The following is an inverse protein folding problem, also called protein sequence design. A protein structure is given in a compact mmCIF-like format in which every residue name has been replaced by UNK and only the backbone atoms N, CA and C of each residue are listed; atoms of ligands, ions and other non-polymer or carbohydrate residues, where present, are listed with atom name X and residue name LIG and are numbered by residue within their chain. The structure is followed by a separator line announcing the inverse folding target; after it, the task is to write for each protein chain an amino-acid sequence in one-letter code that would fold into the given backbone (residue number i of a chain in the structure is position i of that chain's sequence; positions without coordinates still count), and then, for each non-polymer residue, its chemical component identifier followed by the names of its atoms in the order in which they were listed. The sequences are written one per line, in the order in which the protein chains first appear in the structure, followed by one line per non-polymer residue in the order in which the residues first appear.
data_IF_801078829288
#
_entry.id   IF_801078829288
#
_cell.length_a   1.000
_cell.length_b   1.000
_cell.length_c   1.000
_cell.angle_alpha   90.00
_cell.angle_beta   90.00
_cell.angle_gamma   90.00
#
_symmetry.space_group_name_H-M   'P 1'
#
loop_
_entity.id
_entity.type
_entity.pdbx_description
1 polymer ?
#
# COMPACT_ATOMS: atom_id res chain seq x y z
N UNK A 1 -31.84 -36.54 4.49
CA UNK A 1 -31.80 -36.27 2.83
C UNK A 1 -30.38 -35.23 3.29
N UNK A 2 -29.32 -35.85 2.76
CA UNK A 2 -28.08 -35.59 2.93
C UNK A 2 -27.56 -34.66 1.45
N UNK A 3 -27.50 -33.68 2.04
CA UNK A 3 -27.26 -32.42 0.75
C UNK A 3 -25.57 -32.67 0.37
N UNK A 4 -25.50 -32.81 -0.88
CA UNK A 4 -23.64 -33.38 -1.07
C UNK A 4 -23.56 -31.96 -1.06
N UNK A 5 -21.93 -31.83 0.01
CA UNK A 5 -21.41 -30.06 -0.21
C UNK A 5 -20.48 -30.16 -1.14
N UNK A 6 -20.33 -29.39 -2.01
CA UNK A 6 -19.47 -29.15 -2.91
C UNK A 6 -17.98 -28.56 -2.32
N UNK A 7 -17.13 -29.58 -2.81
CA UNK A 7 -15.90 -29.72 -2.33
C UNK A 7 -14.97 -29.10 -2.64
N UNK A 8 -15.33 -27.70 -3.82
CA UNK A 8 -14.20 -26.89 -3.96
C UNK A 8 -15.03 -25.43 -3.57
N UNK A 9 -14.62 -24.87 -3.13
CA UNK A 9 -15.08 -22.96 -3.04
C UNK A 9 -14.69 -22.55 -4.49
N UNK A 10 -15.96 -22.11 -5.41
CA UNK A 10 -14.88 -20.93 -6.31
C UNK A 10 -14.36 -20.48 -6.02
N UNK A 11 -13.27 -20.02 -6.52
CA UNK A 11 -12.02 -19.45 -6.20
C UNK A 11 -12.67 -18.31 -7.29
N UNK A 12 -12.91 -17.28 -6.46
CA UNK A 12 -12.84 -16.00 -7.00
C UNK A 12 -11.63 -15.42 -7.46
N UNK A 13 -11.84 -15.26 -8.63
CA UNK A 13 -10.32 -14.23 -9.12
C UNK A 13 -10.50 -12.89 -8.91
N UNK A 14 -9.77 -12.57 -7.89
CA UNK A 14 -10.12 -11.28 -7.60
C UNK A 14 -9.48 -10.34 -8.35
N UNK A 15 -10.24 -9.63 -8.90
CA UNK A 15 -10.27 -8.40 -10.09
C UNK A 15 -8.82 -7.68 -9.67
N UNK A 16 -7.23 -7.97 -10.21
CA UNK A 16 -6.10 -7.88 -10.50
C UNK A 16 -5.78 -6.29 -10.45
N UNK A 17 -7.03 -5.49 -10.98
CA UNK A 17 -6.46 -4.04 -11.31
C UNK A 17 -8.25 -3.54 -10.72
N UNK A 18 -7.18 -2.22 -10.08
CA UNK A 18 -8.00 -1.53 -9.16
C UNK A 18 -8.12 -1.18 -7.54
N UNK A 19 -8.46 -0.90 -6.71
CA UNK A 19 -8.83 -1.25 -5.28
C UNK A 19 -9.04 -1.99 -5.24
N UNK A 20 -7.53 -3.14 -5.18
CA UNK A 20 -7.67 -4.60 -4.30
C UNK A 20 -6.85 -4.93 -3.35
N UNK A 21 -7.14 -5.71 -2.58
CA UNK A 21 -6.30 -6.37 -1.29
C UNK A 21 -4.30 -6.00 -1.47
N UNK A 22 -4.44 -6.64 -2.52
CA UNK A 22 -2.67 -6.61 -3.04
C UNK A 22 -2.35 -5.25 -3.23
N UNK A 23 -3.12 -4.16 -3.89
CA UNK A 23 -2.49 -2.60 -4.38
C UNK A 23 -2.45 -2.14 -2.93
N UNK A 24 -3.82 -2.13 -2.20
CA UNK A 24 -3.70 -1.82 -0.89
C UNK A 24 -2.74 -1.70 -0.21
N UNK A 25 -2.29 -3.22 -0.15
CA UNK A 25 -1.09 -3.37 1.02
C UNK A 25 0.72 -3.24 0.38
N UNK A 26 0.30 -3.19 -1.31
CA UNK A 26 1.82 -2.48 -2.13
C UNK A 26 1.79 -1.40 -1.58
N UNK A 27 0.45 -0.32 -1.76
CA UNK A 27 0.58 0.99 -1.70
C UNK A 27 0.81 1.75 -0.39
N UNK A 28 0.68 0.68 0.67
CA UNK A 28 0.84 1.04 2.48
C UNK A 28 2.36 0.57 2.54
N UNK A 29 2.78 -0.31 1.86
CA UNK A 29 4.65 -0.46 1.91
C UNK A 29 5.21 0.58 1.14
N UNK A 30 4.55 0.76 -0.05
CA UNK A 30 5.64 2.18 -0.99
C UNK A 30 5.27 3.64 -0.05
N UNK A 31 4.15 3.61 0.30
CA UNK A 31 3.90 4.44 1.92
C UNK A 31 4.81 4.91 2.87
N UNK A 32 4.74 3.71 3.25
CA UNK A 32 5.71 3.35 5.15
C UNK A 32 7.68 3.78 4.78
N UNK A 33 8.20 3.37 3.59
CA UNK A 33 9.18 3.31 2.91
C UNK A 33 9.60 4.67 2.46
N UNK A 34 8.21 5.42 1.72
CA UNK A 34 8.42 6.69 1.19
C UNK A 34 8.53 7.58 2.87
N UNK A 35 7.57 7.56 3.58
CA UNK A 35 7.70 7.97 4.79
C UNK A 35 8.92 7.94 5.53
N UNK A 36 9.43 6.45 5.62
CA UNK A 36 11.12 6.95 6.23
C UNK A 36 12.05 7.60 5.31
N UNK A 37 12.20 7.44 4.09
CA UNK A 37 13.05 8.07 3.49
C UNK A 37 12.97 9.46 3.50
N UNK A 38 11.62 10.29 3.46
CA UNK A 38 11.51 11.18 3.72
C UNK A 38 11.98 11.84 4.87
N UNK A 39 12.26 11.47 6.04
CA UNK A 39 12.69 11.67 7.44
C UNK A 39 14.15 11.52 7.34
N UNK A 40 14.57 10.82 6.65
CA UNK A 40 15.68 10.49 6.92
C UNK A 40 17.01 11.42 5.99
N UNK A 41 15.89 11.88 4.45
CA UNK A 41 16.50 12.83 4.11
C UNK A 41 16.28 14.41 4.74
N UNK A 42 15.24 14.66 5.22
CA UNK A 42 14.88 15.50 6.15
C UNK A 42 16.23 16.08 7.32
N UNK A 43 16.29 15.07 8.08
CA UNK A 43 17.88 14.39 9.15
C UNK A 43 18.73 15.20 8.20
N UNK A 44 19.09 14.98 7.14
CA UNK A 44 20.52 15.22 6.44
C UNK A 44 20.43 16.40 5.83
N UNK A 45 19.39 16.81 5.21
CA UNK A 45 19.45 18.18 4.77
C UNK A 45 19.08 19.76 5.77
N UNK A 46 18.77 19.04 7.07
CA UNK A 46 18.21 20.11 8.02
C UNK A 46 17.01 20.96 7.45
N UNK A 47 16.28 20.69 6.40
CA UNK A 47 15.25 20.88 5.80
C UNK A 47 14.06 20.55 5.37
N UNK A 48 13.36 20.96 6.25
CA UNK A 48 11.33 20.32 6.14
C UNK A 48 11.27 20.07 4.85
N UNK A 49 10.70 19.13 4.28
CA UNK A 49 10.12 18.87 3.08
C UNK A 49 9.28 20.08 2.03
N UNK A 50 8.64 20.70 3.66
CA UNK A 50 8.37 22.31 2.98
C UNK A 50 8.72 23.24 2.59
N UNK A 51 10.34 23.17 2.71
CA UNK A 51 11.49 23.87 2.29
C UNK A 51 11.44 23.24 0.86
N UNK A 52 11.29 22.33 0.20
CA UNK A 52 11.44 21.94 -0.94
C UNK A 52 10.42 22.38 -2.27
N UNK A 53 9.13 22.42 -1.40
CA UNK A 53 7.89 23.14 -2.20
C UNK A 53 8.17 24.64 -1.91
N UNK A 54 8.97 25.29 -1.62
CA UNK A 54 8.75 26.82 -1.15
C UNK A 54 8.08 27.42 -0.38
N UNK A 55 7.58 26.87 0.11
CA UNK A 55 6.67 27.39 1.75
C UNK A 55 7.31 27.51 2.60
N UNK A 56 8.75 27.50 3.00
CA UNK A 56 9.78 28.07 3.88
C UNK A 56 10.89 28.66 3.75
#
# INVERSE_FOLDING_TARGET
MTTPQPTTLPKLEEPKFGFNDYAERLNGRAAMIGFTIMLVIEYITGKGVLSWLGLQ
#
